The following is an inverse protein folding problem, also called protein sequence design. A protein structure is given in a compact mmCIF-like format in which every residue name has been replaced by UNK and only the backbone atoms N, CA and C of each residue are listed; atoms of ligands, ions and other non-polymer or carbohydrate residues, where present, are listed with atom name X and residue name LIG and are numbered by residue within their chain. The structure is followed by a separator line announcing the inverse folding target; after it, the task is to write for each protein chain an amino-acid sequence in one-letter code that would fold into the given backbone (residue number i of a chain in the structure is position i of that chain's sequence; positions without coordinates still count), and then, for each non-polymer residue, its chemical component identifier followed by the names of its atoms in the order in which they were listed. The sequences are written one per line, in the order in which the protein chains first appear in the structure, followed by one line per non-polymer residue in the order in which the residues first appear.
data_IF_375039598845
#
_entry.id   IF_375039598845
#
_cell.length_a   1.000
_cell.length_b   1.000
_cell.length_c   1.000
_cell.angle_alpha   90.00
_cell.angle_beta   90.00
_cell.angle_gamma   90.00
#
_symmetry.space_group_name_H-M   'P 1'
#
loop_
_entity.id
_entity.type
_entity.pdbx_description
1 polymer ?
#
# COMPACT_ATOMS: atom_id res chain seq x y z
N UNK A 1 -8.34 -4.50 -11.86
CA UNK A 1 -8.75 -3.34 -10.99
C UNK A 1 -8.61 -1.91 -11.26
N UNK A 2 -8.58 -0.77 -10.79
CA UNK A 2 -8.32 0.23 -10.73
C UNK A 2 -8.58 0.93 -9.80
N UNK A 3 -7.60 1.16 -8.92
CA UNK A 3 -8.43 1.49 -7.77
C UNK A 3 -8.40 3.58 -8.14
N UNK A 4 -8.91 4.15 -7.36
CA UNK A 4 -8.95 5.72 -7.54
C UNK A 4 -8.07 6.28 -6.74
N UNK A 5 -7.54 7.70 -7.04
CA UNK A 5 -6.59 7.88 -6.45
C UNK A 5 -6.72 7.87 -4.39
N UNK A 6 -7.98 8.18 -4.62
CA UNK A 6 -8.55 8.12 -2.86
C UNK A 6 -8.49 6.68 -2.31
N UNK A 7 -8.62 6.28 -3.05
CA UNK A 7 -8.82 4.43 -2.88
C UNK A 7 -7.22 4.21 -2.50
N UNK A 8 -6.60 4.50 -3.63
CA UNK A 8 -5.16 4.04 -3.26
C UNK A 8 -3.98 4.84 -1.90
N UNK A 9 -4.45 5.82 -1.91
CA UNK A 9 -3.79 6.66 -1.14
C UNK A 9 -4.42 5.48 0.52
N UNK A 10 -5.59 5.70 0.78
CA UNK A 10 -6.30 4.84 1.64
C UNK A 10 -5.96 3.55 1.97
N UNK A 11 -5.37 2.64 0.72
CA UNK A 11 -4.25 1.66 1.11
C UNK A 11 -3.10 1.41 1.59
N UNK A 12 -2.15 2.53 0.86
CA UNK A 12 -1.17 2.49 1.32
C UNK A 12 -1.37 3.10 2.71
N UNK A 13 -1.75 4.15 3.34
CA UNK A 13 -1.92 4.21 4.81
C UNK A 13 -2.45 3.07 5.81
N UNK A 14 -2.98 2.61 4.81
CA UNK A 14 -3.84 0.90 5.86
C UNK A 14 -2.17 0.22 6.19
N UNK A 15 -1.31 -0.21 4.98
CA UNK A 15 -0.36 -0.63 5.04
C UNK A 15 0.55 -0.58 5.77
N UNK A 16 1.04 1.25 6.05
CA UNK A 16 1.80 1.68 6.56
C UNK A 16 1.63 1.69 8.20
N UNK A 17 0.20 1.65 8.31
CA UNK A 17 -0.36 1.90 10.00
C UNK A 17 -1.06 0.16 10.49
N UNK A 18 -0.52 -0.60 9.45
CA UNK A 18 -0.70 -2.39 10.04
C UNK A 18 -1.81 -2.49 9.79
N UNK A 19 -2.77 -1.69 9.43
CA UNK A 19 -4.47 -2.06 9.13
C UNK A 19 -4.56 -2.86 8.46
N UNK A 20 -5.55 -3.98 8.56
CA UNK A 20 -6.16 -4.68 7.58
C UNK A 20 -6.07 -4.35 6.34
N UNK A 21 -6.01 -4.94 5.29
CA UNK A 21 -6.01 -4.56 3.76
C UNK A 21 -6.96 -5.91 3.17
N UNK A 22 -7.69 -5.85 2.10
CA UNK A 22 -8.04 -7.14 1.61
C UNK A 22 -7.01 -7.65 0.75
N UNK A 23 -7.21 -8.70 0.14
CA UNK A 23 -6.35 -9.56 -0.44
C UNK A 23 -5.96 -8.97 -1.83
N UNK A 24 -6.94 -8.22 -2.47
CA UNK A 24 -7.45 -7.43 -3.72
C UNK A 24 -6.33 -6.31 -3.55
N UNK A 25 -6.70 -5.09 -2.52
CA UNK A 25 -5.71 -4.19 -1.87
C UNK A 25 -4.25 -4.22 -1.86
N UNK A 26 -3.62 -5.72 -1.38
CA UNK A 26 -2.61 -5.98 -1.06
C UNK A 26 -1.79 -6.65 -2.34
N UNK A 27 -2.90 -7.19 -3.16
CA UNK A 27 -1.84 -7.87 -4.53
C UNK A 27 -1.80 -6.57 -5.69
N UNK A 28 -2.86 -5.65 -5.32
CA UNK A 28 -2.60 -4.36 -6.13
C UNK A 28 -1.51 -3.49 -5.98
N UNK A 29 -0.98 -3.42 -4.72
CA UNK A 29 -0.03 -2.52 -3.67
C UNK A 29 1.55 -3.40 -4.36
N UNK A 30 1.39 -4.68 -4.11
CA UNK A 30 3.10 -5.40 -4.55
C UNK A 30 2.83 -5.14 -6.22
N UNK A 31 1.73 -4.95 -6.87
CA UNK A 31 1.97 -4.72 -8.38
C UNK A 31 2.09 -3.82 -8.98
N UNK A 32 2.10 -2.62 -7.96
CA UNK A 32 2.18 -1.49 -8.20
C UNK A 32 3.67 -1.10 -7.76
N UNK A 33 4.28 -2.37 -7.02
CA UNK A 33 5.83 -1.43 -6.82
C UNK A 33 5.84 -0.68 -4.97
N UNK A 34 5.09 -0.60 -4.77
CA UNK A 34 4.07 0.05 -3.70
C UNK A 34 4.29 -0.68 -1.91
N UNK A 35 3.85 -2.08 -2.60
CA UNK A 35 4.41 -2.48 -1.11
C UNK A 35 4.95 -4.20 -1.67
N UNK A 36 5.96 -4.68 -0.34
CA UNK A 36 6.46 -6.12 -0.53
C UNK A 36 5.63 -7.07 0.23
N UNK A 37 5.95 -8.37 0.64
CA UNK A 37 5.77 -9.23 1.47
C UNK A 37 6.74 -9.04 2.36
N UNK A 38 6.45 -8.80 3.85
CA UNK A 38 7.40 -9.30 4.48
C UNK A 38 8.08 -10.65 5.52
N UNK A 39 9.30 -10.88 6.01
CA UNK A 39 9.41 -12.26 6.75
C UNK A 39 8.34 -12.60 7.21
N UNK A 40 7.67 -11.98 8.16
CA UNK A 40 6.71 -12.59 8.96
C UNK A 40 4.98 -12.97 8.18
N UNK A 41 5.16 -12.32 6.97
CA UNK A 41 4.25 -12.94 6.28
C UNK A 41 3.45 -11.93 6.07
N UNK A 42 3.39 -10.42 6.51
CA UNK A 42 2.88 -9.37 6.85
C UNK A 42 3.24 -8.54 5.37
N UNK A 43 2.23 -7.44 5.10
CA UNK A 43 3.15 -6.77 4.06
C UNK A 43 3.06 -5.09 4.38
N UNK A 44 4.56 -5.10 3.79
CA UNK A 44 4.92 -3.58 4.25
C UNK A 44 5.31 -2.63 3.28
N UNK A 45 5.21 -1.59 3.60
CA UNK A 45 4.96 -0.52 2.13
C UNK A 45 6.89 -0.38 1.56
N UNK A 46 7.46 -0.58 0.45
CA UNK A 46 8.78 -0.49 0.29
C UNK A 46 8.83 1.31 0.14
N UNK A 47 10.25 1.79 -0.19
CA UNK A 47 10.77 2.85 -0.40
C UNK A 47 10.07 3.78 -1.31
N UNK A 48 9.42 3.43 -2.67
CA UNK A 48 8.17 4.20 -3.11
C UNK A 48 7.10 4.14 -2.84
N UNK A 49 6.21 3.34 -2.26
CA UNK A 49 5.22 3.57 -1.53
C UNK A 49 4.96 4.01 -0.30
N UNK A 50 6.72 4.58 0.64
CA UNK A 50 5.84 5.50 1.34
C UNK A 50 6.26 6.82 0.64
N UNK A 51 7.06 7.09 -0.25
CA UNK A 51 7.16 8.88 -0.92
C UNK A 51 5.84 8.36 -1.72
N UNK A 52 4.88 7.25 -2.00
CA UNK A 52 3.99 7.97 -2.23
C UNK A 52 2.81 7.96 -1.71
N UNK A 53 2.81 7.73 -0.38
CA UNK A 53 2.27 8.01 0.59
C UNK A 53 1.96 9.14 0.81
N UNK A 54 3.33 9.72 1.47
CA UNK A 54 3.59 11.38 1.72
C UNK A 54 3.37 12.17 0.69
N UNK A 55 3.67 12.01 -0.23
CA UNK A 55 3.64 12.91 -2.11
C UNK A 55 1.82 13.23 -1.89
N UNK A 56 1.04 11.95 -1.39
CA UNK A 56 -0.52 12.26 -1.30
C UNK A 56 -0.97 13.58 -0.33
N UNK A 57 -0.30 13.07 0.83
CA UNK A 57 -0.36 13.57 1.93
C UNK A 57 -0.17 15.27 1.92
N UNK A 58 0.16 15.75 0.94
CA UNK A 58 0.96 17.10 0.65
C UNK A 58 -0.57 17.76 -0.08
#
# INVERSE_FOLDING_TARGET
MDFDASQQLRILRNIHDTQPVTDEEANWAVRAGYAAQAEDGDIDLTHEGRKALDDGQA
#
